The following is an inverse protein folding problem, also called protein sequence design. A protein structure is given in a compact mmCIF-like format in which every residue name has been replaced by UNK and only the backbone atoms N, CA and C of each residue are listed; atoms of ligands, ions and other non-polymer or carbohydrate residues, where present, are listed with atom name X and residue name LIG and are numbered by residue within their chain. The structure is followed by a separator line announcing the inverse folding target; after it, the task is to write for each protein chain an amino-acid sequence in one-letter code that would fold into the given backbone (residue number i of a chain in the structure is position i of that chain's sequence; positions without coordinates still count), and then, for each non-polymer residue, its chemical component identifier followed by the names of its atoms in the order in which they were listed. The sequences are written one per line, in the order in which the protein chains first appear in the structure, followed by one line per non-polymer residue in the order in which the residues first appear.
data_IF_482640779528
#
_entry.id   IF_482640779528
#
_cell.length_a   1.000
_cell.length_b   1.000
_cell.length_c   1.000
_cell.angle_alpha   90.00
_cell.angle_beta   90.00
_cell.angle_gamma   90.00
#
_symmetry.space_group_name_H-M   'P 1'
#
loop_
_entity.id
_entity.type
_entity.pdbx_description
1 polymer ?
#
# COMPACT_ATOMS: atom_id res chain seq x y z
N UNK A 1 23.87 28.74 -6.35
CA UNK A 1 22.82 28.05 -6.07
C UNK A 1 23.35 26.44 -5.32
N UNK A 2 23.26 25.71 -4.20
CA UNK A 2 23.55 24.31 -4.19
C UNK A 2 22.04 23.70 -4.64
N UNK A 3 22.49 22.83 -5.26
CA UNK A 3 21.24 21.82 -6.32
C UNK A 3 20.13 21.80 -4.98
N UNK A 4 19.21 21.73 -5.01
CA UNK A 4 18.15 21.77 -4.42
C UNK A 4 18.42 20.11 -3.68
N UNK A 5 18.31 19.25 -2.63
CA UNK A 5 18.58 17.68 -2.46
C UNK A 5 17.39 17.15 -3.02
N UNK A 6 17.28 15.99 -3.39
CA UNK A 6 15.93 15.73 -3.30
C UNK A 6 15.36 15.37 -2.21
N UNK A 7 14.14 15.60 -2.19
CA UNK A 7 12.96 15.16 -1.12
C UNK A 7 13.32 13.83 -0.87
N UNK A 8 13.76 13.66 1.04
CA UNK A 8 13.41 12.09 1.33
C UNK A 8 14.63 11.09 1.30
N UNK A 9 15.33 12.04 0.59
CA UNK A 9 17.06 11.36 0.65
C UNK A 9 18.01 11.83 1.57
N UNK A 10 18.55 10.34 2.25
CA UNK A 10 19.45 10.77 3.17
C UNK A 10 20.53 9.64 2.88
N UNK A 11 21.20 10.35 3.12
CA UNK A 11 22.91 9.97 2.94
C UNK A 11 23.77 9.78 3.82
N UNK A 12 23.91 8.68 4.13
CA UNK A 12 24.84 7.55 5.38
C UNK A 12 26.08 7.24 4.47
N UNK A 13 27.08 7.23 5.27
CA UNK A 13 28.69 7.17 5.29
C UNK A 13 28.85 5.84 6.05
N UNK A 14 28.77 4.87 5.69
CA UNK A 14 29.45 3.35 6.19
C UNK A 14 30.44 3.40 6.99
N UNK A 15 30.99 2.73 7.86
CA UNK A 15 32.25 2.62 9.27
C UNK A 15 33.37 2.08 8.28
N UNK A 16 33.37 2.09 6.78
CA UNK A 16 34.39 1.49 5.66
C UNK A 16 34.38 2.32 4.57
N UNK A 17 33.66 3.57 4.59
CA UNK A 17 33.38 4.61 3.83
C UNK A 17 33.07 4.85 2.64
N UNK A 18 32.04 3.76 2.20
CA UNK A 18 31.49 3.63 1.39
C UNK A 18 30.13 4.58 2.14
N UNK A 19 29.51 5.35 0.90
CA UNK A 19 28.44 6.55 0.68
C UNK A 19 26.80 5.33 0.12
N UNK A 20 25.97 5.36 1.21
CA UNK A 20 24.74 4.44 0.48
C UNK A 20 24.17 5.64 1.14
N UNK A 21 22.52 5.70 -0.30
CA UNK A 21 21.63 6.41 0.22
C UNK A 21 20.36 5.76 0.43
N UNK A 22 19.45 6.54 1.55
CA UNK A 22 18.45 5.68 1.35
C UNK A 22 17.13 6.62 1.20
N UNK A 23 15.80 6.38 1.17
CA UNK A 23 14.62 7.05 0.72
C UNK A 23 14.14 7.04 2.08
N UNK A 24 13.43 7.72 2.51
CA UNK A 24 13.02 8.28 4.37
C UNK A 24 11.72 8.97 4.04
N UNK A 25 10.84 8.38 3.95
CA UNK A 25 9.25 9.63 4.59
C UNK A 25 8.98 9.20 5.66
N UNK A 26 8.79 10.70 6.17
CA UNK A 26 8.31 11.08 7.66
C UNK A 26 9.23 10.16 8.16
N UNK A 27 8.45 9.62 9.18
CA UNK A 27 9.07 8.33 10.26
C UNK A 27 8.50 6.53 9.65
N UNK A 28 8.78 6.85 8.47
CA UNK A 28 8.76 5.41 8.05
C UNK A 28 9.89 4.69 7.58
N UNK A 29 9.86 3.81 6.85
CA UNK A 29 11.11 2.76 6.80
C UNK A 29 12.14 3.00 5.85
N UNK A 30 13.35 2.87 6.47
CA UNK A 30 14.44 3.44 5.47
C UNK A 30 14.40 2.36 4.16
N UNK A 31 14.49 2.70 2.99
CA UNK A 31 14.99 1.97 2.08
C UNK A 31 15.97 2.47 1.34
N UNK A 32 16.95 1.15 1.15
CA UNK A 32 18.11 1.29 0.34
C UNK A 32 18.10 1.65 -1.01
N UNK A 33 18.39 2.66 -1.65
CA UNK A 33 18.70 3.40 -3.36
C UNK A 33 20.10 2.32 -3.68
N UNK A 34 20.20 1.76 -4.07
CA UNK A 34 21.04 0.97 -5.12
C UNK A 34 21.30 1.81 -6.64
N UNK A 35 22.83 1.65 -6.54
CA UNK A 35 23.32 2.72 -7.59
C UNK A 35 24.24 3.45 -7.37
N UNK A 36 24.95 4.70 -8.24
CA UNK A 36 25.74 5.56 -8.10
C UNK A 36 24.94 6.78 -8.50
N UNK A 37 25.12 7.87 -7.09
CA UNK A 37 24.73 9.19 -7.39
C UNK A 37 24.58 9.70 -8.90
N UNK A 38 23.60 10.48 -9.76
CA UNK A 38 23.66 10.90 -10.61
C UNK A 38 23.44 9.89 -12.08
N UNK A 39 23.63 8.85 -11.77
CA UNK A 39 23.26 7.73 -13.11
C UNK A 39 21.54 7.85 -13.71
N UNK A 40 21.55 7.33 -14.53
CA UNK A 40 20.27 6.59 -14.85
C UNK A 40 19.50 5.65 -13.72
N UNK A 41 20.43 5.00 -13.72
CA UNK A 41 19.95 3.49 -12.18
C UNK A 41 19.59 3.77 -11.36
N UNK A 42 20.03 5.12 -10.93
CA UNK A 42 20.23 5.57 -9.32
C UNK A 42 19.17 5.99 -9.11
N UNK A 43 18.79 7.39 -10.27
CA UNK A 43 17.30 7.37 -10.58
C UNK A 43 15.74 6.49 -10.55
N UNK A 44 16.10 5.74 -11.13
CA UNK A 44 15.03 4.57 -11.40
C UNK A 44 14.67 4.36 -10.28
N UNK A 45 15.97 3.37 -9.25
CA UNK A 45 15.99 2.76 -8.00
C UNK A 45 15.45 3.68 -7.06
N UNK A 46 15.62 5.10 -7.48
CA UNK A 46 15.00 6.61 -6.13
C UNK A 46 13.51 6.31 -6.48
N UNK A 47 13.02 6.14 -7.88
CA UNK A 47 11.63 6.07 -8.00
C UNK A 47 11.09 5.29 -7.17
N UNK A 48 11.56 3.97 -7.60
CA UNK A 48 10.85 2.35 -6.93
C UNK A 48 11.06 2.34 -5.65
N UNK A 49 12.04 3.30 -5.23
CA UNK A 49 12.29 2.58 -3.66
C UNK A 49 11.43 4.02 -2.77
N UNK A 50 11.24 5.09 -4.04
CA UNK A 50 10.06 6.08 -3.23
C UNK A 50 8.44 5.61 -3.55
N UNK A 51 8.37 5.09 -4.17
CA UNK A 51 6.98 4.46 -4.84
C UNK A 51 6.67 3.31 -3.28
N UNK A 52 7.52 2.38 -3.25
CA UNK A 52 7.53 1.43 -2.33
C UNK A 52 7.90 2.04 -0.82
N UNK A 53 8.33 3.46 -0.44
CA UNK A 53 8.76 4.14 0.44
C UNK A 53 6.60 4.34 1.01
N UNK A 54 6.13 5.23 -0.08
CA UNK A 54 4.56 5.34 0.01
C UNK A 54 3.77 4.05 0.03
N UNK A 55 3.68 3.24 -0.94
CA UNK A 55 3.48 1.87 -0.26
C UNK A 55 3.70 1.10 1.05
N UNK A 56 4.63 1.19 1.45
CA UNK A 56 4.57 1.18 3.08
C UNK A 56 3.87 1.60 4.19
N UNK A 57 3.50 3.17 3.54
CA UNK A 57 2.91 3.68 4.50
C UNK A 57 1.05 2.88 4.34
N UNK A 58 1.06 2.51 3.23
CA UNK A 58 -0.14 1.77 2.66
C UNK A 58 -0.34 0.60 2.93
N UNK A 59 -0.30 0.23 4.17
CA UNK A 59 -0.72 -1.48 5.33
C UNK A 59 -0.85 -2.02 3.91
N UNK A 60 0.16 -2.52 3.65
CA UNK A 60 -0.55 -4.09 2.42
C UNK A 60 -1.45 -4.81 2.31
N UNK A 61 -2.23 -4.28 2.27
CA UNK A 61 -3.91 -5.15 1.89
C UNK A 61 -3.32 -6.57 1.70
N UNK A 62 -2.87 -7.09 2.78
CA UNK A 62 -2.10 -8.58 3.26
C UNK A 62 -3.32 -9.37 1.95
N UNK A 63 -2.71 -9.75 0.55
CA UNK A 63 -3.58 -10.75 0.37
C UNK A 63 -3.60 -11.84 1.35
N UNK A 64 -4.25 -11.71 2.12
CA UNK A 64 -4.74 -12.53 3.47
C UNK A 64 -5.58 -13.71 2.16
N UNK A 65 -5.09 -14.90 1.98
CA UNK A 65 -5.79 -16.23 1.21
C UNK A 65 -7.00 -15.66 1.81
N UNK A 66 -8.16 -15.83 0.82
CA UNK A 66 -9.70 -15.16 1.24
C UNK A 66 -10.23 -16.34 2.11
N UNK A 67 -10.17 -16.54 3.02
CA UNK A 67 -10.38 -17.43 4.10
C UNK A 67 -11.36 -17.87 3.72
N UNK A 68 -12.35 -18.82 2.99
CA UNK A 68 -13.73 -19.39 2.62
C UNK A 68 -14.33 -19.34 3.98
N UNK A 69 -15.62 -18.52 3.70
CA UNK A 69 -15.97 -18.17 5.71
C UNK A 69 -15.86 -17.18 5.61
N UNK A 70 -15.26 -16.26 5.32
CA UNK A 70 -14.78 -14.29 6.10
C UNK A 70 -15.61 -13.68 4.98
N UNK A 71 -16.01 -12.90 5.81
CA UNK A 71 -17.06 -11.76 5.42
C UNK A 71 -16.38 -10.80 3.79
N UNK A 72 -15.13 -10.88 3.68
CA UNK A 72 -14.23 -10.64 2.92
C UNK A 72 -14.55 -11.42 1.73
N UNK A 73 -14.74 -12.92 1.71
CA UNK A 73 -14.72 -13.17 0.77
C UNK A 73 -15.70 -13.51 -0.11
N UNK A 74 -17.43 -13.21 1.04
CA UNK A 74 -18.50 -13.02 0.53
C UNK A 74 -18.55 -11.25 -0.16
N UNK A 75 -18.12 -10.33 0.06
CA UNK A 75 -17.52 -9.41 -0.51
C UNK A 75 -16.94 -9.55 -1.88
N UNK A 76 -15.92 -9.93 -2.16
CA UNK A 76 -15.86 -9.91 -2.94
C UNK A 76 -16.75 -10.82 -4.02
N UNK A 77 -17.15 -12.04 -3.63
CA UNK A 77 -17.81 -12.61 -4.63
C UNK A 77 -19.27 -11.98 -4.70
N UNK A 78 -19.74 -11.21 -4.05
CA UNK A 78 -20.82 -10.14 -4.21
C UNK A 78 -21.05 -8.70 -5.51
N UNK A 79 -19.11 -8.30 -5.28
CA UNK A 79 -18.31 -7.74 -6.31
C UNK A 79 -18.50 -8.28 -7.63
N UNK A 80 -18.34 -9.33 -7.99
CA UNK A 80 -18.55 -9.94 -9.30
C UNK A 80 -19.51 -10.50 -9.74
N UNK A 81 -20.59 -10.02 -8.78
CA UNK A 81 -21.86 -10.63 -9.35
C UNK A 81 -22.51 -9.30 -10.70
N UNK A 82 -23.16 -10.28 -11.36
CA UNK A 82 -24.02 -9.26 -12.00
C UNK A 82 -25.06 -8.57 -11.56
N UNK A 83 -25.52 -9.13 -10.50
CA UNK A 83 -26.27 -7.52 -9.73
C UNK A 83 -25.44 -6.10 -9.09
N UNK A 84 -24.22 -6.32 -8.91
CA UNK A 84 -23.61 -5.27 -8.70
C UNK A 84 -22.94 -4.81 -9.55
N UNK A 85 -22.61 -5.42 -11.15
CA UNK A 85 -22.42 -4.50 -12.21
C UNK A 85 -23.10 -3.73 -12.92
N UNK A 86 -24.82 -4.36 -12.44
CA UNK A 86 -26.16 -3.51 -13.57
C UNK A 86 -26.69 -2.35 -12.65
N UNK A 87 -25.97 -2.11 -11.23
CA UNK A 87 -26.30 -1.09 -10.78
C UNK A 87 -25.50 0.05 -11.01
N UNK A 88 -25.99 1.69 -10.72
CA UNK A 88 -25.92 2.48 -11.24
C UNK A 88 -24.52 3.28 -10.12
N UNK A 89 -23.66 3.55 -10.98
CA UNK A 89 -22.31 4.38 -10.43
C UNK A 89 -22.75 5.15 -9.29
N UNK A 90 -23.79 6.09 -8.98
CA UNK A 90 -23.98 6.76 -7.90
C UNK A 90 -24.45 5.53 -6.48
N UNK A 91 -25.14 4.57 -6.99
CA UNK A 91 -25.84 3.48 -6.16
C UNK A 91 -24.55 2.34 -5.66
N UNK A 92 -23.66 2.06 -6.40
CA UNK A 92 -22.62 1.42 -6.45
C UNK A 92 -21.44 2.73 -5.51
N UNK A 93 -21.78 3.48 -5.28
CA UNK A 93 -20.54 4.48 -4.27
C UNK A 93 -21.31 4.66 -2.91
N UNK A 94 -22.42 4.65 -2.93
CA UNK A 94 -23.37 4.69 -1.92
C UNK A 94 -23.23 3.30 -0.84
N UNK A 95 -23.68 1.51 -1.38
CA UNK A 95 -23.13 0.85 -1.21
C UNK A 95 -21.98 0.46 -0.81
N UNK A 96 -20.93 0.73 -1.58
CA UNK A 96 -19.36 0.61 -1.37
C UNK A 96 -19.11 1.39 -0.20
N UNK A 97 -19.65 2.24 0.13
CA UNK A 97 -19.38 3.63 1.49
C UNK A 97 -19.94 2.51 2.61
N UNK A 98 -21.16 1.91 2.64
CA UNK A 98 -22.06 0.93 3.18
C UNK A 98 -20.98 -0.31 3.79
N UNK A 99 -20.85 -0.94 2.87
CA UNK A 99 -19.71 -2.08 2.90
C UNK A 99 -18.27 -2.25 3.36
N UNK A 100 -17.87 -0.85 3.21
CA UNK A 100 -16.65 -0.94 3.82
C UNK A 100 -17.04 -0.07 5.15
N UNK A 101 -17.71 0.43 5.68
CA UNK A 101 -17.97 0.77 7.09
C UNK A 101 -18.11 -0.67 7.72
N UNK A 102 -19.10 -1.57 7.11
CA UNK A 102 -19.78 -2.61 8.12
C UNK A 102 -18.21 -3.51 8.09
N UNK A 103 -16.80 -3.85 6.55
CA UNK A 103 -15.72 -4.23 7.08
C UNK A 103 -14.92 -3.93 8.20
N UNK A 104 -14.77 -2.52 8.28
CA UNK A 104 -13.71 -1.69 8.90
C UNK A 104 -14.71 -2.11 11.00
N UNK A 105 -16.37 -2.23 10.66
CA UNK A 105 -16.68 -2.87 12.40
C UNK A 105 -16.21 -4.31 12.49
N UNK A 106 -16.44 -5.33 11.85
CA UNK A 106 -16.62 -6.79 11.30
C UNK A 106 -15.07 -7.19 11.15
N UNK A 107 -14.28 -6.70 10.55
CA UNK A 107 -12.88 -6.67 10.13
C UNK A 107 -12.63 -8.27 9.38
N UNK A 108 -11.81 -8.99 9.57
CA UNK A 108 -11.25 -10.56 9.27
C UNK A 108 -12.50 -11.88 9.90
N UNK A 109 -13.31 -11.40 10.60
CA UNK A 109 -13.99 -12.61 11.36
C UNK A 109 -15.38 -13.09 10.25
N UNK A 110 -15.29 -14.72 10.69
CA UNK A 110 -15.81 -15.41 9.87
C UNK A 110 -17.25 -15.03 10.28
N UNK A 111 -18.00 -14.98 8.70
CA UNK A 111 -19.43 -14.73 8.90
C UNK A 111 -20.14 -16.28 9.60
N UNK A 112 -19.56 -16.95 9.85
CA UNK A 112 -20.10 -18.62 10.33
C UNK A 112 -20.00 -18.48 11.97
N UNK A 113 -19.03 -17.16 12.66
CA UNK A 113 -19.31 -17.21 13.98
C UNK A 113 -20.70 -15.93 14.33
N UNK A 114 -21.05 -15.30 13.66
CA UNK A 114 -22.29 -14.02 13.89
C UNK A 114 -23.59 -14.81 14.10
N UNK A 115 -23.53 -14.99 15.56
CA UNK A 115 -25.16 -15.26 15.81
C UNK A 115 -26.13 -14.42 15.85
N UNK A 116 -26.68 -14.52 14.92
CA UNK A 116 -28.14 -13.80 14.91
C UNK A 116 -29.21 -13.65 16.48
#
# INVERSE_FOLDING_TARGET
MPKRRPPHLVRERTRHGKIIWYVRIDHGQRRRVHGTYGTQEFVDNYTLALKDAQNGSLKTIRRTRLTEGSFDWLLHQYLQSISWHNQSESTKKVKHRILNNVYKHIGDRTYTHIKV
#
